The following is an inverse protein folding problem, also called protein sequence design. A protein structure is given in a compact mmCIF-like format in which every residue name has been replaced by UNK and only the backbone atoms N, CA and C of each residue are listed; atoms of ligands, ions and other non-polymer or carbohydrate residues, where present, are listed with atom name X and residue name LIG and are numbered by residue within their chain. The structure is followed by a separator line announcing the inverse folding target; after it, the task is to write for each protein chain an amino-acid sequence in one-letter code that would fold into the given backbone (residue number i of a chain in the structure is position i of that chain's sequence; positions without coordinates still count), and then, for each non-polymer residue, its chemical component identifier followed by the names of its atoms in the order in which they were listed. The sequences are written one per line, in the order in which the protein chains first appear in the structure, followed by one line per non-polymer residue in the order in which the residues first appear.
data_IF_585292645819
#
_entry.id   IF_585292645819
#
_cell.length_a   1.000
_cell.length_b   1.000
_cell.length_c   1.000
_cell.angle_alpha   90.00
_cell.angle_beta   90.00
_cell.angle_gamma   90.00
#
_symmetry.space_group_name_H-M   'P 1'
#
loop_
_entity.id
_entity.type
_entity.pdbx_description
1 polymer ?
#
# COMPACT_ATOMS: atom_id res chain seq x y z
N UNK A 1 -9.75 -23.65 22.15
CA UNK A 1 -9.72 -22.20 22.64
C UNK A 1 -8.60 -21.50 21.70
N UNK A 2 -9.24 -20.45 21.35
CA UNK A 2 -8.57 -19.40 20.36
C UNK A 2 -7.19 -18.79 21.51
N UNK A 3 -5.56 -19.27 20.90
CA UNK A 3 -4.23 -18.82 21.66
C UNK A 3 -4.45 -17.70 20.46
N UNK A 4 -4.13 -16.84 20.99
CA UNK A 4 -3.49 -15.62 20.02
C UNK A 4 -2.05 -15.54 20.41
N UNK A 5 -1.36 -15.54 20.21
CA UNK A 5 0.25 -15.79 21.19
C UNK A 5 1.06 -14.68 20.34
N UNK A 6 1.31 -13.36 21.35
CA UNK A 6 2.72 -12.46 21.02
C UNK A 6 3.62 -13.34 20.55
N UNK A 7 4.52 -13.26 19.13
CA UNK A 7 5.68 -13.78 18.74
C UNK A 7 6.69 -12.84 18.70
N UNK A 8 7.28 -13.10 20.03
CA UNK A 8 8.11 -12.08 20.72
C UNK A 8 9.84 -12.75 19.84
N UNK A 9 9.81 -13.78 19.45
CA UNK A 9 11.17 -14.28 18.93
C UNK A 9 11.80 -14.09 17.73
N UNK A 10 10.41 -13.26 16.55
CA UNK A 10 10.97 -12.57 15.43
C UNK A 10 11.84 -11.46 14.79
N UNK A 11 11.28 -10.54 15.57
CA UNK A 11 12.01 -9.20 15.30
C UNK A 11 13.06 -8.58 16.03
N UNK A 12 13.86 -7.91 16.16
CA UNK A 12 14.88 -6.64 16.84
C UNK A 12 13.93 -5.71 17.81
N UNK A 13 12.77 -6.35 18.55
CA UNK A 13 12.10 -5.15 19.44
C UNK A 13 12.85 -4.63 20.80
N UNK A 14 13.50 -3.49 20.41
CA UNK A 14 13.77 -3.21 21.91
C UNK A 14 12.87 -3.35 22.77
N UNK A 15 12.82 -3.39 24.03
CA UNK A 15 12.08 -3.71 25.03
C UNK A 15 10.65 -3.40 25.08
N UNK A 16 9.84 -4.79 25.93
CA UNK A 16 8.49 -4.66 26.26
C UNK A 16 7.65 -3.74 26.82
N UNK A 17 6.54 -2.65 26.43
CA UNK A 17 6.06 -2.32 26.35
C UNK A 17 6.18 -0.76 26.55
N UNK A 18 7.06 -0.14 25.50
CA UNK A 18 7.46 0.81 25.37
C UNK A 18 6.95 1.50 23.47
N UNK A 19 6.73 2.45 23.62
CA UNK A 19 6.87 2.87 21.94
C UNK A 19 7.91 4.47 21.71
N UNK A 20 8.35 4.46 20.58
CA UNK A 20 8.98 5.53 20.31
C UNK A 20 8.46 6.49 19.66
N UNK A 21 8.62 7.88 20.19
CA UNK A 21 7.68 8.54 18.97
C UNK A 21 8.66 9.67 18.34
N UNK A 22 7.94 10.26 17.70
CA UNK A 22 8.11 11.51 16.48
C UNK A 22 7.82 12.70 17.06
N UNK A 23 8.22 13.67 16.98
CA UNK A 23 7.47 15.16 17.62
C UNK A 23 7.67 15.61 15.83
N UNK A 24 5.86 15.99 15.74
CA UNK A 24 5.70 16.91 14.09
C UNK A 24 4.87 17.79 14.83
N UNK A 25 5.28 18.92 14.11
CA UNK A 25 4.44 20.08 14.22
C UNK A 25 3.12 19.97 13.34
N UNK A 26 1.60 20.18 14.47
CA UNK A 26 0.52 20.78 13.69
C UNK A 26 0.55 22.00 12.76
N UNK A 27 0.01 21.84 11.52
CA UNK A 27 -0.15 22.81 11.02
C UNK A 27 -1.19 23.92 11.23
N UNK A 28 -0.41 24.90 11.60
CA UNK A 28 -1.77 26.01 12.22
C UNK A 28 -2.00 26.15 13.58
N UNK A 29 -1.15 25.10 14.54
CA UNK A 29 -1.25 25.14 15.70
C UNK A 29 -0.06 25.47 16.27
N UNK A 30 0.31 26.02 18.07
CA UNK A 30 1.19 26.05 18.27
C UNK A 30 1.39 24.23 19.31
N UNK A 31 0.95 23.42 18.53
CA UNK A 31 1.06 22.15 19.42
C UNK A 31 1.97 21.04 18.77
N UNK A 32 2.24 19.91 19.23
CA UNK A 32 3.72 19.52 19.06
C UNK A 32 2.55 17.85 18.96
N UNK A 33 2.65 16.90 18.27
CA UNK A 33 1.83 15.79 18.03
C UNK A 33 3.00 14.70 18.26
N UNK A 34 3.06 13.84 19.08
CA UNK A 34 4.36 12.69 19.13
C UNK A 34 3.58 11.48 18.60
N UNK A 35 4.26 10.93 17.20
CA UNK A 35 3.75 10.22 16.73
C UNK A 35 4.33 8.55 16.92
N UNK A 36 4.05 8.21 18.03
CA UNK A 36 4.21 6.38 17.85
C UNK A 36 4.59 5.65 16.61
N UNK A 37 5.15 4.43 17.06
CA UNK A 37 5.57 3.49 16.18
C UNK A 37 5.23 1.85 17.12
N UNK A 38 4.49 0.89 17.10
CA UNK A 38 4.93 -0.38 17.49
C UNK A 38 4.57 -1.60 16.53
N UNK A 39 4.75 -2.31 16.13
CA UNK A 39 4.31 -3.82 16.11
C UNK A 39 3.60 -5.17 16.71
N UNK A 40 2.80 -5.42 16.50
CA UNK A 40 2.48 -6.72 17.63
C UNK A 40 1.69 -8.12 15.98
N UNK A 41 2.62 -8.97 16.32
CA UNK A 41 2.75 -10.20 15.91
C UNK A 41 1.83 -11.04 16.46
N UNK A 42 1.11 -11.53 16.23
CA UNK A 42 0.25 -12.67 16.38
C UNK A 42 -0.12 -14.16 15.60
N UNK A 43 -0.57 -15.27 16.21
CA UNK A 43 -1.07 -16.05 15.60
C UNK A 43 -1.97 -16.71 15.80
N UNK A 44 -3.37 -16.83 15.06
CA UNK A 44 -4.33 -18.22 15.49
C UNK A 44 -3.94 -18.77 15.00
N UNK A 45 -3.71 -19.80 15.87
CA UNK A 45 -3.34 -21.49 16.20
C UNK A 45 -4.50 -22.39 16.05
N UNK A 46 -5.67 -22.01 16.21
CA UNK A 46 -7.06 -23.23 16.31
C UNK A 46 -7.83 -21.89 16.01
N UNK A 47 -8.65 -22.35 14.60
CA UNK A 47 -10.16 -21.77 14.32
C UNK A 47 -10.77 -22.15 15.23
N UNK A 48 -11.65 -21.66 16.01
CA UNK A 48 -13.04 -22.03 17.01
C UNK A 48 -13.79 -22.60 16.25
N UNK A 49 -14.41 -23.99 16.57
CA UNK A 49 -15.58 -24.50 16.61
C UNK A 49 -16.95 -23.64 15.96
N UNK A 50 -17.86 -24.96 14.78
CA UNK A 50 -18.87 -23.82 14.46
C UNK A 50 -18.68 -22.32 14.21
N UNK A 51 -17.67 -21.61 13.85
CA UNK A 51 -17.32 -20.85 12.75
C UNK A 51 -17.28 -20.66 11.79
N UNK A 52 -17.96 -20.03 11.08
CA UNK A 52 -17.34 -19.53 9.52
C UNK A 52 -16.44 -18.05 8.90
N UNK A 53 -17.38 -17.49 10.20
CA UNK A 53 -16.48 -16.25 9.69
C UNK A 53 -15.55 -15.44 10.99
N UNK A 54 -14.67 -15.08 10.68
CA UNK A 54 -13.87 -14.02 12.32
C UNK A 54 -13.55 -13.08 11.51
N UNK A 55 -13.71 -11.67 12.36
CA UNK A 55 -13.09 -10.60 12.25
C UNK A 55 -12.40 -10.36 13.09
N UNK A 56 -11.22 -10.23 12.96
CA UNK A 56 -10.06 -9.32 13.64
C UNK A 56 -10.33 -7.68 13.31
N UNK A 57 -10.34 -7.04 14.37
CA UNK A 57 -10.36 -5.72 14.17
C UNK A 57 -9.52 -5.62 15.58
N UNK A 58 -8.91 -4.46 15.10
CA UNK A 58 -7.66 -3.18 16.53
C UNK A 58 -7.97 -1.56 16.51
N UNK A 59 -7.92 -1.48 17.57
CA UNK A 59 -8.29 -0.32 17.71
C UNK A 59 -7.20 0.83 18.80
N UNK A 60 -7.01 2.46 18.48
CA UNK A 60 -6.72 3.02 19.51
C UNK A 60 -7.45 3.56 20.63
N UNK A 61 -7.53 3.09 21.83
CA UNK A 61 -8.80 3.49 22.79
C UNK A 61 -8.75 4.69 23.39
N UNK A 62 -7.42 5.27 22.73
CA UNK A 62 -7.16 7.01 23.29
C UNK A 62 -8.04 8.39 22.52
N UNK A 63 -8.34 8.94 23.08
CA UNK A 63 -9.30 9.83 22.80
C UNK A 63 -8.29 10.87 21.42
N UNK A 64 -6.58 10.96 21.85
CA UNK A 64 -6.09 11.69 20.97
C UNK A 64 -5.82 11.25 19.54
N UNK A 65 -6.13 9.79 19.16
CA UNK A 65 -6.45 9.66 17.50
C UNK A 65 -5.21 8.43 17.33
N UNK A 66 -4.96 8.30 16.07
CA UNK A 66 -3.75 7.27 15.42
C UNK A 66 -4.29 6.69 13.81
N UNK A 67 -3.08 5.87 13.48
CA UNK A 67 -3.45 5.17 12.69
C UNK A 67 -2.98 3.77 12.85
N UNK A 68 -3.50 2.90 12.74
CA UNK A 68 -3.69 1.07 12.59
C UNK A 68 -3.98 0.82 11.22
N UNK A 69 -3.21 -0.58 11.34
CA UNK A 69 -3.55 -1.20 10.45
C UNK A 69 -2.94 -2.97 10.69
N UNK A 70 -3.43 -4.00 9.88
CA UNK A 70 -3.64 -5.22 9.86
C UNK A 70 -2.82 -5.60 9.12
N UNK A 71 -1.84 -6.67 8.66
CA UNK A 71 -0.52 -7.38 7.42
C UNK A 71 -1.35 -9.01 8.32
N UNK A 72 -1.57 -9.91 7.16
CA UNK A 72 -1.71 -10.92 6.80
C UNK A 72 -1.21 -11.91 5.19
N UNK A 73 -0.23 -12.64 5.62
CA UNK A 73 0.19 -13.22 4.24
C UNK A 73 -1.33 -14.05 3.47
N UNK A 74 -1.19 -13.44 2.35
CA UNK A 74 -1.80 -14.01 1.59
C UNK A 74 -1.94 -14.23 0.13
N UNK A 75 -1.83 -15.45 -0.51
CA UNK A 75 -2.11 -15.50 -1.74
C UNK A 75 -2.70 -14.70 -2.94
N UNK A 76 -1.90 -14.41 -4.41
CA UNK A 76 -2.99 -14.35 -5.59
C UNK A 76 -4.22 -14.99 -5.46
N UNK A 77 -5.58 -14.25 -5.50
CA UNK A 77 -6.70 -15.35 -5.98
C UNK A 77 -6.51 -15.91 -7.43
N UNK A 78 -5.60 -15.19 -8.11
CA UNK A 78 -5.31 -16.50 -9.76
C UNK A 78 -4.31 -17.62 -9.17
N UNK A 79 -3.66 -17.82 -8.47
CA UNK A 79 -3.28 -18.72 -7.78
C UNK A 79 -3.95 -20.21 -8.03
N UNK A 80 -5.31 -19.45 -7.54
CA UNK A 80 -6.41 -20.58 -6.68
C UNK A 80 -7.49 -20.54 -8.09
N UNK A 81 -7.77 -21.77 -8.69
CA UNK A 81 -8.21 -21.85 -9.83
C UNK A 81 -10.01 -21.99 -9.27
N UNK A 82 -10.15 -22.08 -8.14
CA UNK A 82 -11.67 -22.68 -6.91
C UNK A 82 -12.08 -21.60 -6.48
N UNK A 83 -11.35 -20.28 -6.13
CA UNK A 83 -12.04 -19.25 -5.19
C UNK A 83 -12.29 -18.43 -6.30
N UNK A 84 -13.47 -17.81 -5.94
CA UNK A 84 -13.88 -16.74 -6.82
C UNK A 84 -13.20 -15.53 -6.93
N UNK A 85 -13.23 -14.98 -7.69
CA UNK A 85 -12.46 -13.51 -8.31
C UNK A 85 -12.50 -12.53 -7.16
N UNK A 86 -12.97 -12.40 -6.23
CA UNK A 86 -13.26 -11.35 -5.60
C UNK A 86 -12.24 -11.66 -3.63
N UNK A 87 -11.88 -12.91 -4.13
CA UNK A 87 -11.08 -13.62 -2.92
C UNK A 87 -9.93 -13.97 -2.51
N UNK A 88 -8.86 -13.94 -1.57
CA UNK A 88 -8.11 -13.85 -1.52
C UNK A 88 -7.71 -15.30 -0.25
N UNK A 89 -6.67 -16.30 -0.88
CA UNK A 89 -6.53 -17.13 0.10
C UNK A 89 -5.27 -17.22 1.02
N UNK A 90 -5.68 -16.81 2.28
CA UNK A 90 -4.54 -17.16 3.49
C UNK A 90 -3.92 -18.52 3.51
N UNK A 91 -4.47 -19.17 3.37
CA UNK A 91 -4.08 -21.06 3.37
C UNK A 91 -5.20 -21.57 2.14
N UNK A 92 -4.68 -22.72 2.16
CA UNK A 92 -6.02 -23.78 1.61
C UNK A 92 -7.24 -23.89 2.08
N UNK A 93 -7.43 -23.41 3.02
CA UNK A 93 -8.62 -24.09 4.04
C UNK A 93 -9.31 -22.52 4.44
N UNK A 94 -8.50 -21.33 4.30
CA UNK A 94 -9.11 -19.96 4.60
C UNK A 94 -8.92 -18.66 3.45
N UNK A 95 -10.00 -17.92 3.52
CA UNK A 95 -9.77 -16.70 2.89
C UNK A 95 -10.05 -15.16 3.48
N UNK A 96 -9.70 -14.49 2.49
CA UNK A 96 -9.98 -13.06 2.80
C UNK A 96 -10.91 -12.40 2.16
N UNK A 97 -11.46 -11.46 2.61
CA UNK A 97 -12.52 -10.69 1.90
C UNK A 97 -11.81 -9.42 1.86
N UNK A 98 -11.49 -8.81 0.12
CA UNK A 98 -10.53 -7.58 0.35
C UNK A 98 -11.70 -6.61 0.86
N UNK A 99 -12.55 -6.50 0.46
CA UNK A 99 -13.35 -5.37 0.96
C UNK A 99 -13.66 -4.90 2.37
N UNK A 100 -13.52 -6.20 3.45
CA UNK A 100 -13.35 -5.49 4.68
C UNK A 100 -12.41 -5.28 4.82
N UNK A 101 -10.98 -5.24 4.62
CA UNK A 101 -9.73 -4.79 4.96
C UNK A 101 -9.50 -4.06 5.16
N UNK A 102 -9.44 -2.95 6.73
CA UNK A 102 -9.64 -1.61 6.77
C UNK A 102 -8.41 -1.35 7.85
N UNK A 103 -8.67 -0.11 7.45
CA UNK A 103 -7.29 0.75 8.33
C UNK A 103 -7.52 2.02 8.63
N UNK A 104 -6.85 2.61 9.39
CA UNK A 104 -7.37 3.95 9.89
C UNK A 104 -7.15 4.01 11.55
N UNK A 105 -8.17 4.86 12.20
CA UNK A 105 -8.51 4.86 13.52
C UNK A 105 -8.69 3.45 14.27
N UNK A 106 -9.30 2.69 13.54
CA UNK A 106 -9.65 1.39 13.41
C UNK A 106 -9.13 0.50 12.59
N UNK A 107 -8.97 -0.83 12.48
CA UNK A 107 -8.16 -1.64 11.16
C UNK A 107 -9.34 -2.68 11.55
N UNK A 108 -9.53 -4.00 10.67
CA UNK A 108 -10.34 -4.85 10.60
C UNK A 108 -10.25 -5.61 9.35
N UNK A 109 -10.31 -6.99 9.18
CA UNK A 109 -10.22 -7.73 8.42
C UNK A 109 -11.02 -9.23 8.54
N UNK A 110 -11.76 -9.84 7.70
CA UNK A 110 -12.86 -10.69 7.45
C UNK A 110 -12.41 -11.86 7.01
N UNK A 111 -12.28 -13.10 8.18
CA UNK A 111 -11.66 -14.51 7.75
C UNK A 111 -12.39 -15.16 7.63
N UNK A 112 -12.98 -15.94 6.38
CA UNK A 112 -14.00 -17.00 6.00
C UNK A 112 -13.31 -18.70 5.79
N UNK A 113 -13.64 -19.50 6.58
CA UNK A 113 -13.45 -20.93 6.00
C UNK A 113 -14.05 -20.99 5.24
N UNK A 114 -13.68 -22.15 4.53
CA UNK A 114 -13.83 -23.42 3.07
C UNK A 114 -13.92 -24.74 3.84
N UNK A 115 -13.16 -25.05 4.97
CA UNK A 115 -13.14 -26.28 5.09
C UNK A 115 -13.71 -26.48 6.82
N UNK A 116 -14.32 -27.07 6.82
CA UNK A 116 -14.96 -27.28 8.77
C UNK A 116 -13.72 -27.79 9.48
N UNK A 117 -12.47 -28.18 9.06
CA UNK A 117 -11.44 -28.37 10.11
C UNK A 117 -10.10 -27.58 9.74
N UNK A 118 -9.63 -26.46 10.13
CA UNK A 118 -8.98 -25.53 9.62
C UNK A 118 -7.57 -26.12 10.46
N UNK A 119 -6.68 -26.70 9.94
CA UNK A 119 -5.19 -26.89 10.53
C UNK A 119 -4.27 -25.73 10.46
N UNK A 120 -4.65 -25.51 9.30
CA UNK A 120 -3.59 -24.05 9.10
C UNK A 120 -3.61 -23.25 10.21
N UNK A 121 -1.76 -22.33 10.24
CA UNK A 121 -1.83 -21.35 11.56
C UNK A 121 -2.29 -20.32 11.00
N UNK A 122 -2.74 -18.69 11.39
CA UNK A 122 -2.95 -17.50 10.37
C UNK A 122 -2.19 -16.63 11.06
N UNK A 123 -0.90 -16.24 10.60
CA UNK A 123 -0.31 -15.14 10.80
C UNK A 123 -1.04 -13.82 10.46
N UNK A 124 -0.81 -12.79 11.63
CA UNK A 124 -1.08 -11.27 11.93
C UNK A 124 -0.31 -10.74 12.71
N UNK A 125 0.11 -9.38 11.64
CA UNK A 125 1.01 -8.34 12.00
C UNK A 125 -0.06 -6.96 12.30
N UNK A 126 0.04 -6.13 13.87
CA UNK A 126 -0.74 -5.13 13.74
C UNK A 126 0.77 -3.83 13.90
N UNK A 127 0.52 -3.00 12.97
CA UNK A 127 1.21 -1.47 12.83
C UNK A 127 0.09 -0.78 13.81
N UNK A 128 0.99 -0.64 14.37
CA UNK A 128 0.00 0.82 15.80
C UNK A 128 0.98 2.34 15.37
N UNK A 129 -0.03 3.51 15.48
CA UNK A 129 0.76 4.26 15.10
C UNK A 129 -0.05 5.82 15.87
N UNK A 130 0.20 5.76 17.00
CA UNK A 130 -1.12 6.62 18.32
C UNK A 130 -0.34 7.96 17.96
N UNK A 131 -1.56 9.04 17.43
CA UNK A 131 -1.03 10.52 17.81
C UNK A 131 -1.22 10.89 19.69
N UNK A 132 -0.02 11.03 20.21
CA UNK A 132 -0.34 11.11 21.37
C UNK A 132 -0.16 12.55 21.98
N UNK A 133 -0.33 13.39 22.49
CA UNK A 133 -0.94 14.24 22.80
C UNK A 133 -0.44 14.73 24.76
N UNK A 134 -0.90 13.25 25.32
CA UNK A 134 -0.97 12.99 26.47
C UNK A 134 -1.07 11.47 27.16
N UNK A 135 -0.03 11.13 28.00
CA UNK A 135 -0.63 9.66 28.52
C UNK A 135 -0.04 8.68 28.21
N UNK A 136 -0.14 7.23 28.20
CA UNK A 136 0.10 6.11 27.89
C UNK A 136 -0.58 5.76 27.08
N UNK A 137 -0.27 5.02 25.80
CA UNK A 137 -1.57 4.11 25.18
C UNK A 137 -2.07 2.96 24.85
N UNK A 138 -3.23 2.92 24.97
CA UNK A 138 -3.95 1.69 24.91
C UNK A 138 -4.53 1.10 23.39
N UNK A 139 -4.00 -0.40 23.08
CA UNK A 139 -4.55 -0.82 22.31
C UNK A 139 -5.21 -2.04 22.32
N UNK A 140 -6.56 -2.06 21.70
CA UNK A 140 -7.34 -3.43 21.77
C UNK A 140 -7.65 -3.92 20.50
N UNK A 141 -7.10 -5.21 20.96
CA UNK A 141 -7.18 -6.29 19.64
C UNK A 141 -8.65 -6.90 20.12
N UNK A 142 -9.71 -7.34 19.03
CA UNK A 142 -10.46 -8.00 19.57
C UNK A 142 -10.90 -9.23 18.17
N UNK A 143 -11.12 -10.06 18.54
CA UNK A 143 -11.51 -11.25 17.72
C UNK A 143 -13.23 -11.96 17.90
N UNK A 144 -13.55 -11.17 16.51
CA UNK A 144 -15.15 -11.35 16.65
C UNK A 144 -15.44 -12.76 15.78
N UNK A 145 -16.47 -13.95 16.39
CA UNK A 145 -16.99 -14.81 15.41
C UNK A 145 -18.06 -14.20 15.15
N UNK A 146 -18.33 -14.56 13.86
CA UNK A 146 -20.23 -14.25 12.90
C UNK A 146 -20.17 -15.40 12.35
N UNK A 147 -21.70 -15.92 13.24
CA UNK A 147 -22.29 -17.14 12.40
C UNK A 147 -23.06 -16.56 10.55
N UNK A 148 -23.20 -17.03 10.10
CA UNK A 148 -23.69 -16.86 8.67
C UNK A 148 -25.51 -15.89 8.60
N UNK A 149 -25.25 -15.14 7.97
CA UNK A 149 -26.60 -14.29 8.25
C UNK A 149 -26.14 -12.91 9.72
N UNK A 150 -25.56 -13.28 10.46
CA UNK A 150 -25.27 -12.45 11.68
C UNK A 150 -24.50 -11.23 11.50
N UNK A 151 -25.38 -9.70 11.28
CA UNK A 151 -24.99 -8.68 11.09
C UNK A 151 -23.38 -8.10 12.08
N UNK A 152 -23.74 -8.81 12.87
CA UNK A 152 -22.73 -8.60 14.17
C UNK A 152 -22.34 -9.71 14.92
N UNK A 153 -20.45 -10.01 14.83
CA UNK A 153 -19.94 -10.88 15.42
C UNK A 153 -20.25 -10.98 17.16
N UNK A 154 -20.02 -12.37 17.65
CA UNK A 154 -19.76 -12.13 19.11
C UNK A 154 -18.23 -12.26 19.20
N UNK A 155 -17.72 -11.50 20.23
CA UNK A 155 -16.34 -10.92 21.02
C UNK A 155 -16.21 -12.65 21.26
N UNK A 156 -15.33 -13.34 20.84
CA UNK A 156 -14.64 -14.11 21.16
C UNK A 156 -13.08 -14.82 21.77
N UNK A 157 -12.20 -13.19 21.53
CA UNK A 157 -11.29 -13.00 22.14
C UNK A 157 -10.80 -11.40 22.32
N UNK A 158 -10.50 -10.89 23.40
CA UNK A 158 -10.27 -9.39 23.48
C UNK A 158 -9.22 -9.35 24.17
N UNK A 159 -7.95 -8.40 24.28
CA UNK A 159 -6.62 -8.17 24.63
C UNK A 159 -6.87 -6.59 24.63
N UNK A 160 -5.86 -6.24 25.81
CA UNK A 160 -5.46 -4.58 25.42
C UNK A 160 -4.03 -4.22 25.65
N UNK A 161 -3.52 -4.10 25.10
CA UNK A 161 -2.02 -3.66 25.32
C UNK A 161 -2.03 -2.33 25.50
N UNK A 162 -1.44 -2.31 26.74
CA UNK A 162 -0.77 -0.67 27.55
C UNK A 162 1.10 -0.54 26.78
N UNK A 163 0.93 0.52 26.65
CA UNK A 163 2.29 1.22 26.28
C UNK A 163 2.55 2.20 26.93
N UNK A 164 3.75 2.28 27.92
CA UNK A 164 3.82 3.36 28.66
C UNK A 164 4.84 4.25 27.58
N UNK A 165 4.86 5.76 27.68
CA UNK A 165 5.46 7.15 26.74
C UNK A 165 7.10 6.80 26.73
N UNK A 166 7.92 6.40 26.47
CA UNK A 166 9.29 6.53 26.42
C UNK A 166 9.67 7.71 25.50
N UNK A 167 10.85 8.15 25.70
CA UNK A 167 11.85 8.98 25.36
C UNK A 167 11.74 9.28 23.90
N UNK A 168 12.11 10.26 23.53
CA UNK A 168 12.00 11.01 21.58
C UNK A 168 12.97 9.52 20.89
N UNK A 169 12.50 9.16 19.62
CA UNK A 169 12.86 8.62 18.42
C UNK A 169 14.41 9.22 18.13
N UNK A 170 15.60 8.90 18.39
CA UNK A 170 16.30 9.17 17.49
C UNK A 170 17.27 8.62 17.02
N UNK A 171 16.48 7.26 16.29
CA UNK A 171 17.27 6.69 14.99
C UNK A 171 16.48 7.27 13.69
N UNK A 172 17.25 7.16 12.72
CA UNK A 172 16.98 7.88 11.40
C UNK A 172 16.21 6.97 10.73
N UNK A 173 15.21 7.25 9.95
CA UNK A 173 14.33 6.63 9.49
C UNK A 173 14.43 5.70 8.70
N UNK A 174 15.90 5.68 8.04
CA UNK A 174 16.05 4.18 7.15
C UNK A 174 15.71 2.53 8.32
N UNK A 175 16.44 2.95 9.55
CA UNK A 175 16.09 2.00 10.78
C UNK A 175 14.53 1.60 10.87
N UNK A 176 13.44 2.90 10.62
CA UNK A 176 12.48 2.35 11.19
C UNK A 176 11.60 1.42 9.87
N UNK A 177 12.11 1.88 8.56
CA UNK A 177 11.49 0.75 7.06
C UNK A 177 12.03 -0.30 7.84
N UNK A 178 13.31 -0.99 8.13
CA UNK A 178 14.02 -2.05 8.61
C UNK A 178 12.78 -3.00 9.21
N UNK A 179 11.80 -2.89 10.24
CA UNK A 179 11.77 -3.42 10.89
C UNK A 179 10.10 -4.19 10.10
N UNK A 180 9.42 -3.21 8.90
CA UNK A 180 8.68 -3.42 7.93
C UNK A 180 9.39 -4.55 7.32
N UNK A 181 10.18 -4.15 6.53
CA UNK A 181 10.44 -5.18 5.68
C UNK A 181 11.24 -6.34 6.28
N UNK A 182 11.52 -6.48 7.04
CA UNK A 182 11.68 -8.36 8.19
C UNK A 182 10.63 -8.76 8.41
N UNK A 183 9.81 -7.87 8.82
CA UNK A 183 8.00 -8.63 8.33
C UNK A 183 7.77 -8.97 6.97
N UNK A 184 8.09 -8.29 5.58
CA UNK A 184 7.24 -8.81 4.86
C UNK A 184 8.47 -10.07 4.00
N UNK A 185 9.90 -9.90 5.10
CA UNK A 185 10.46 -11.12 4.69
C UNK A 185 9.69 -11.97 5.76
N UNK A 186 9.28 -12.04 6.46
CA UNK A 186 8.78 -13.46 7.06
C UNK A 186 7.67 -13.71 6.39
N UNK A 187 6.75 -12.93 5.79
CA UNK A 187 5.74 -13.14 5.12
C UNK A 187 6.30 -13.79 3.87
N UNK A 188 7.75 -13.84 3.47
CA UNK A 188 8.07 -14.37 1.86
C UNK A 188 7.11 -13.07 0.93
N UNK A 189 6.27 -11.83 1.36
CA UNK A 189 6.34 -10.63 0.28
C UNK A 189 6.90 -10.90 -0.72
N UNK A 190 8.15 -10.93 -0.86
CA UNK A 190 9.09 -10.62 -1.98
C UNK A 190 9.53 -11.89 -2.70
N UNK A 191 9.08 -13.01 -2.17
CA UNK A 191 9.55 -14.44 -3.14
C UNK A 191 8.14 -14.89 -4.04
N UNK A 192 8.89 -15.06 -5.28
CA UNK A 192 7.42 -15.61 -5.93
C UNK A 192 6.72 -16.32 -5.49
N UNK A 193 6.52 -17.61 -5.43
CA UNK A 193 6.08 -18.38 -4.42
C UNK A 193 5.94 -18.58 -3.21
N UNK A 194 6.28 -17.13 -2.25
CA UNK A 194 5.95 -16.80 -1.22
C UNK A 194 4.36 -17.21 -0.97
N UNK A 195 4.31 -17.27 0.69
CA UNK A 195 2.21 -17.05 1.06
C UNK A 195 1.81 -15.70 1.03
N UNK A 196 3.16 -14.72 1.21
CA UNK A 196 2.52 -13.27 1.05
C UNK A 196 2.86 -12.48 0.19
N UNK A 197 2.15 -13.02 -0.75
CA UNK A 197 1.85 -12.50 -1.99
C UNK A 197 1.04 -11.01 -2.13
N UNK A 198 0.16 -11.14 -1.26
CA UNK A 198 -0.63 -9.98 -1.28
C UNK A 198 -0.54 -10.08 0.39
N UNK A 199 -0.80 -8.66 1.38
CA UNK A 199 -0.01 -8.55 2.46
C UNK A 199 -0.43 -6.96 2.71
N UNK A 200 -1.30 -6.37 2.00
CA UNK A 200 -1.71 -5.25 1.88
C UNK A 200 -3.05 -5.13 1.17
N UNK A 201 -4.43 -4.40 1.25
CA UNK A 201 -5.30 -4.43 0.00
C UNK A 201 -4.71 -3.43 -1.51
N UNK A 202 -3.93 -2.79 -1.06
CA UNK A 202 -3.28 -1.93 -2.34
C UNK A 202 -2.97 -2.45 -3.20
N UNK A 203 -2.22 -3.58 -3.18
CA UNK A 203 -1.73 -4.72 -3.73
C UNK A 203 -2.73 -5.35 -4.88
N UNK A 204 -3.80 -6.00 -4.05
CA UNK A 204 -5.48 -6.06 -4.58
C UNK A 204 -5.89 -5.30 -5.51
N UNK A 205 -5.93 -3.62 -5.07
CA UNK A 205 -6.86 -2.50 -6.25
C UNK A 205 -5.73 -2.57 -7.05
N UNK A 206 -4.24 -2.69 -7.32
CA UNK A 206 -3.46 -2.57 -8.07
C UNK A 206 -3.55 -3.59 -9.47
N UNK A 207 -3.91 -4.40 -9.24
CA UNK A 207 -3.79 -5.49 -9.92
C UNK A 207 -5.60 -5.62 -10.71
N UNK A 208 -6.38 -5.10 -9.69
CA UNK A 208 -7.46 -4.56 -10.38
C UNK A 208 -7.61 -3.73 -11.24
N UNK A 209 -7.33 -2.71 -11.03
CA UNK A 209 -7.01 -1.21 -11.79
C UNK A 209 -6.16 -1.73 -13.16
N UNK A 210 -5.43 -2.71 -12.90
CA UNK A 210 -4.16 -2.78 -14.22
C UNK A 210 -4.88 -3.33 -15.10
N UNK A 211 -5.75 -4.63 -14.69
CA UNK A 211 -6.12 -5.23 -15.37
C UNK A 211 -7.65 -5.14 -16.10
N UNK A 212 -8.03 -3.94 -15.63
CA UNK A 212 -9.64 -3.34 -16.29
C UNK A 212 -8.07 -2.16 -17.33
N UNK A 213 -7.48 -1.70 -16.88
CA UNK A 213 -7.13 -0.56 -18.06
C UNK A 213 -5.91 -1.55 -18.79
N UNK A 214 -5.81 -2.68 -18.76
CA UNK A 214 -5.24 -3.77 -20.19
C UNK A 214 -6.40 -3.94 -20.88
N UNK A 215 -7.50 -4.24 -20.34
CA UNK A 215 -8.54 -4.78 -20.94
C UNK A 215 -8.93 -3.60 -21.99
N UNK A 216 -8.76 -2.06 -22.13
CA UNK A 216 -9.58 -1.54 -22.62
C UNK A 216 -8.62 -1.04 -23.69
N UNK A 217 -7.04 -1.33 -23.64
CA UNK A 217 -6.13 -1.33 -24.58
C UNK A 217 -5.96 -2.25 -25.49
N UNK A 218 -6.36 -2.43 -26.91
CA UNK A 218 -6.11 -3.07 -27.96
C UNK A 218 -5.06 -3.76 -28.71
N UNK A 219 -4.33 -2.67 -27.70
CA UNK A 219 -2.61 -3.32 -28.52
C UNK A 219 -2.36 -4.69 -28.32
N UNK A 220 -1.62 -4.73 -29.49
CA UNK A 220 -1.08 -6.24 -29.27
C UNK A 220 0.04 -6.23 -28.00
N UNK A 221 0.86 -5.05 -27.91
CA UNK A 221 2.11 -4.94 -27.33
C UNK A 221 1.56 -3.53 -26.56
N UNK A 222 2.25 -3.80 -25.20
CA UNK A 222 1.69 -2.89 -24.12
C UNK A 222 2.98 -2.28 -23.48
N UNK A 223 3.52 -0.77 -23.36
CA UNK A 223 3.96 -0.24 -22.31
C UNK A 223 4.09 0.29 -21.51
N UNK A 224 4.35 -0.05 -20.08
CA UNK A 224 3.95 0.41 -18.71
C UNK A 224 5.12 1.30 -18.34
N UNK A 225 4.35 2.04 -17.37
CA UNK A 225 5.20 2.68 -16.38
C UNK A 225 4.71 2.33 -15.09
N UNK A 226 5.56 2.38 -13.98
CA UNK A 226 5.81 1.87 -12.60
C UNK A 226 5.94 3.38 -11.53
N UNK A 227 5.36 3.90 -10.84
CA UNK A 227 6.15 5.29 -10.04
C UNK A 227 4.78 5.08 -8.66
N UNK A 228 5.80 4.98 -7.36
CA UNK A 228 4.96 4.99 -6.27
C UNK A 228 6.33 5.11 -5.16
N UNK A 229 5.90 5.63 -3.83
CA UNK A 229 6.50 5.25 -2.85
C UNK A 229 6.40 4.62 -1.82
N UNK A 230 5.80 3.26 -1.90
CA UNK A 230 5.35 2.28 -1.57
C UNK A 230 5.61 1.06 -1.80
N UNK A 231 6.44 0.53 -2.74
CA UNK A 231 6.53 -0.19 -3.84
C UNK A 231 7.03 -1.87 -3.95
N UNK A 232 7.59 -2.08 -2.83
CA UNK A 232 8.28 -3.20 -3.06
C UNK A 232 7.36 -4.51 -3.20
N UNK A 233 6.39 -4.78 -2.28
CA UNK A 233 5.60 -5.77 -2.04
C UNK A 233 4.74 -5.50 -3.69
N UNK A 234 4.43 -4.44 -3.61
CA UNK A 234 3.32 -3.76 -4.55
C UNK A 234 3.33 -4.22 -5.87
N UNK A 235 4.90 -3.48 -6.49
CA UNK A 235 5.50 -3.99 -7.68
C UNK A 235 5.93 -5.03 -7.59
N UNK A 236 6.14 -6.09 -6.58
CA UNK A 236 6.33 -7.81 -6.99
C UNK A 236 5.13 -8.61 -7.43
N UNK A 237 3.76 -8.10 -6.39
CA UNK A 237 2.93 -8.49 -7.01
C UNK A 237 2.14 -8.12 -8.51
N UNK A 238 2.57 -7.07 -8.79
CA UNK A 238 1.90 -6.99 -9.94
C UNK A 238 2.72 -7.36 -10.87
N UNK A 239 4.37 -7.36 -10.97
CA UNK A 239 5.30 -8.14 -11.79
C UNK A 239 5.06 -9.80 -11.90
N UNK A 240 4.85 -10.54 -10.26
CA UNK A 240 4.10 -11.94 -10.07
C UNK A 240 2.85 -12.06 -11.20
N UNK A 241 1.80 -11.22 -10.65
CA UNK A 241 0.61 -11.25 -11.79
C UNK A 241 0.60 -11.17 -13.11
N UNK A 242 1.31 -9.97 -13.82
CA UNK A 242 1.70 -10.38 -15.11
C UNK A 242 2.39 -11.85 -15.50
N UNK A 243 2.85 -12.49 -15.05
CA UNK A 243 4.15 -13.80 -15.65
C UNK A 243 3.07 -14.48 -15.23
N UNK A 244 1.84 -14.76 -14.12
CA UNK A 244 1.33 -16.09 -14.03
C UNK A 244 0.02 -15.72 -14.90
N UNK A 245 -0.71 -14.66 -15.48
CA UNK A 245 -1.69 -14.15 -15.80
C UNK A 245 -1.45 -14.49 -17.84
N UNK A 246 -0.10 -14.81 -17.59
CA UNK A 246 0.31 -14.76 -19.07
C UNK A 246 0.65 -13.45 -19.82
N UNK A 247 -0.09 -12.23 -19.54
CA UNK A 247 -0.39 -11.10 -20.00
C UNK A 247 1.22 -10.42 -20.38
N UNK A 248 2.73 -10.86 -19.44
CA UNK A 248 3.98 -10.58 -19.82
C UNK A 248 4.60 -10.71 -20.69
N UNK A 249 3.66 -11.90 -21.77
CA UNK A 249 4.18 -11.93 -23.06
C UNK A 249 3.88 -10.53 -23.77
N UNK A 250 2.80 -10.04 -23.53
CA UNK A 250 2.14 -8.78 -24.64
C UNK A 250 3.15 -7.45 -24.04
N UNK A 251 3.99 -7.43 -23.16
CA UNK A 251 4.59 -5.99 -22.22
C UNK A 251 5.98 -5.87 -23.27
N UNK A 252 5.95 -4.99 -24.01
CA UNK A 252 6.54 -4.55 -24.61
C UNK A 252 8.33 -4.15 -24.12
N UNK A 253 7.12 -2.94 -23.18
CA UNK A 253 8.59 -2.61 -21.72
C UNK A 253 7.68 -1.88 -20.55
N UNK A 254 8.60 -2.34 -19.40
CA UNK A 254 8.35 -2.04 -18.32
C UNK A 254 9.19 -1.12 -17.37
N UNK A 255 9.16 0.01 -16.88
CA UNK A 255 9.93 1.03 -16.38
C UNK A 255 9.14 1.31 -15.14
N UNK A 256 10.35 1.27 -14.14
CA UNK A 256 10.02 1.10 -13.07
C UNK A 256 10.88 2.84 -12.11
N UNK A 257 9.82 3.29 -11.75
CA UNK A 257 10.63 4.76 -11.83
C UNK A 257 10.31 5.03 -10.14
N UNK A 258 11.63 5.15 -9.48
CA UNK A 258 11.58 5.38 -7.76
C UNK A 258 12.50 6.58 -7.41
N UNK A 259 12.77 6.82 -6.31
CA UNK A 259 13.97 7.69 -5.34
C UNK A 259 14.83 7.07 -5.05
N UNK A 260 15.80 7.76 -4.80
CA UNK A 260 17.35 6.77 -4.23
C UNK A 260 17.76 7.21 -2.96
N UNK A 261 16.45 7.90 -2.35
CA UNK A 261 16.02 7.75 -0.96
C UNK A 261 15.70 7.29 -0.24
N UNK A 262 14.46 6.18 -1.35
CA UNK A 262 14.14 5.12 -1.24
C UNK A 262 14.05 4.04 -1.68
N UNK A 263 14.77 3.25 -0.63
CA UNK A 263 14.86 1.76 -0.79
C UNK A 263 15.80 1.23 -1.39
N UNK A 264 16.86 1.62 -1.84
CA UNK A 264 18.43 1.96 -2.08
C UNK A 264 18.56 -0.18 -1.63
N UNK A 265 18.17 -0.71 -0.71
CA UNK A 265 17.99 -1.90 -0.44
C UNK A 265 17.13 -3.01 -0.67
N UNK A 266 15.85 -2.55 -1.58
CA UNK A 266 14.64 -3.20 -1.99
C UNK A 266 15.48 -4.03 -3.47
N UNK A 267 16.55 -2.91 -4.20
CA UNK A 267 16.98 -3.26 -5.27
C UNK A 267 18.12 -4.85 -5.14
N UNK A 268 18.59 -4.80 -4.52
CA UNK A 268 19.34 -5.77 -3.57
C UNK A 268 18.19 -7.16 -3.55
N UNK A 269 17.54 -7.16 -3.24
CA UNK A 269 16.12 -8.52 -2.82
C UNK A 269 15.27 -8.54 -4.01
N UNK A 270 15.23 -8.08 -4.29
CA UNK A 270 15.12 -8.41 -6.47
C UNK A 270 15.98 -8.85 -7.27
N UNK A 271 16.89 -10.24 -6.61
CA UNK A 271 17.73 -11.07 -7.85
C UNK A 271 17.66 -11.75 -8.33
N UNK A 272 15.95 -12.28 -8.26
CA UNK A 272 15.17 -12.97 -9.36
C UNK A 272 14.34 -11.95 -10.70
N UNK A 273 14.16 -11.22 -10.08
CA UNK A 273 13.26 -9.52 -10.92
C UNK A 273 14.34 -8.87 -11.37
N UNK A 274 16.11 -9.18 -11.43
CA UNK A 274 17.24 -8.25 -11.71
C UNK A 274 16.57 -7.94 -13.01
N UNK A 275 16.46 -6.47 -12.65
CA UNK A 275 16.29 -5.28 -14.08
C UNK A 275 17.55 -5.85 -15.18
N UNK A 276 18.32 -6.44 -15.14
CA UNK A 276 19.45 -6.76 -16.47
C UNK A 276 18.75 -8.49 -16.65
N UNK A 277 17.77 -8.89 -16.22
CA UNK A 277 17.02 -9.91 -17.26
C UNK A 277 15.72 -9.32 -17.81
N UNK A 278 15.37 -8.24 -16.60
CA UNK A 278 14.05 -7.90 -17.62
C UNK A 278 14.79 -6.95 -18.69
N UNK A 279 14.43 -6.47 -19.35
CA UNK A 279 14.81 -5.15 -20.57
C UNK A 279 14.54 -4.06 -19.70
N UNK A 280 14.18 -3.19 -18.30
CA UNK A 280 13.70 -2.38 -17.47
C UNK A 280 14.98 -1.72 -17.10
N UNK A 281 14.93 -0.30 -17.86
CA UNK A 281 15.67 0.79 -17.43
C UNK A 281 15.38 1.25 -16.27
N UNK A 282 16.26 0.90 -14.83
CA UNK A 282 16.20 1.77 -14.00
C UNK A 282 16.73 3.25 -13.88
N UNK A 283 15.62 4.46 -13.35
CA UNK A 283 16.16 5.31 -13.16
C UNK A 283 16.59 5.37 -11.36
N UNK A 284 17.85 6.10 -11.02
CA UNK A 284 17.66 6.38 -9.89
C UNK A 284 18.25 7.53 -9.41
N UNK A 285 17.16 8.49 -8.75
CA UNK A 285 17.25 9.68 -8.06
C UNK A 285 16.58 10.34 -7.25
N UNK A 286 17.39 11.28 -5.90
CA UNK A 286 16.77 12.00 -5.05
C UNK A 286 15.39 12.79 -5.28
N UNK A 287 15.32 12.94 -6.67
CA UNK A 287 14.34 13.74 -7.14
C UNK A 287 13.48 13.12 -8.42
N UNK A 288 12.23 12.52 -8.54
CA UNK A 288 11.62 12.20 -9.92
C UNK A 288 11.81 13.54 -10.72
N UNK A 289 12.68 13.58 -11.85
CA UNK A 289 12.41 15.09 -12.52
C UNK A 289 12.62 14.54 -13.84
N UNK A 290 11.99 15.33 -14.76
CA UNK A 290 11.86 14.97 -16.47
C UNK A 290 13.30 14.66 -17.01
N UNK A 291 14.49 15.55 -16.51
CA UNK A 291 15.98 15.91 -16.38
C UNK A 291 16.90 14.61 -16.50
N UNK A 292 15.89 13.64 -15.34
CA UNK A 292 16.83 12.23 -15.82
C UNK A 292 16.30 11.34 -16.22
N UNK A 293 15.29 11.36 -16.98
CA UNK A 293 14.53 10.45 -17.56
C UNK A 293 14.57 10.92 -18.76
N UNK A 294 16.34 10.86 -19.83
CA UNK A 294 16.04 11.67 -21.08
C UNK A 294 15.55 10.39 -22.19
N UNK A 295 15.44 8.83 -21.80
CA UNK A 295 15.01 8.18 -22.49
C UNK A 295 13.55 7.31 -22.73
N UNK A 296 12.81 7.92 -21.45
CA UNK A 296 11.78 7.55 -21.50
C UNK A 296 10.49 7.80 -22.62
N UNK A 297 9.72 7.40 -23.52
CA UNK A 297 8.57 6.83 -24.20
C UNK A 297 7.71 7.52 -23.19
N UNK A 298 6.39 7.47 -24.07
CA UNK A 298 5.09 7.46 -23.33
C UNK A 298 4.56 6.01 -23.44
N UNK A 299 4.19 5.76 -22.45
CA UNK A 299 3.65 4.54 -21.71
C UNK A 299 2.08 4.69 -21.79
N UNK A 300 1.68 3.53 -22.81
CA UNK A 300 0.26 2.53 -22.69
C UNK A 300 -0.65 2.73 -21.49
N UNK A 301 0.26 2.62 -20.12
CA UNK A 301 -0.11 2.46 -18.97
C UNK A 301 0.85 3.32 -18.21
N UNK A 302 0.58 4.21 -16.91
CA UNK A 302 1.33 4.80 -15.86
C UNK A 302 0.69 4.12 -14.42
N UNK A 303 1.36 3.59 -13.98
CA UNK A 303 0.68 2.93 -12.59
C UNK A 303 1.33 3.80 -11.43
N UNK A 304 0.49 4.88 -11.27
CA UNK A 304 0.62 5.54 -9.75
C UNK A 304 0.34 4.97 -8.02
N UNK A 305 1.16 4.78 -7.38
CA UNK A 305 0.76 4.12 -6.46
C UNK A 305 1.37 5.08 -5.09
N UNK A 306 0.61 5.28 -4.34
CA UNK A 306 0.94 6.02 -2.85
C UNK A 306 1.87 7.24 -3.06
N UNK A 307 1.45 7.91 -4.36
CA UNK A 307 2.73 9.07 -4.71
C UNK A 307 2.30 10.28 -3.91
N UNK A 308 1.22 10.91 -2.86
CA UNK A 308 1.17 12.09 -2.01
C UNK A 308 2.52 12.91 -1.87
N UNK A 309 3.14 11.97 -1.47
CA UNK A 309 4.84 12.94 -0.91
C UNK A 309 5.59 13.70 -1.86
N UNK A 310 5.40 12.84 -3.69
CA UNK A 310 5.32 13.27 -4.44
C UNK A 310 5.15 14.44 -5.10
N UNK A 311 4.11 14.68 -4.58
CA UNK A 311 2.74 15.53 -5.07
C UNK A 311 3.24 16.68 -3.78
N UNK A 312 3.05 16.55 -2.86
CA UNK A 312 3.39 17.55 -1.46
C UNK A 312 4.43 17.98 -1.96
N UNK A 313 5.44 17.55 -2.04
CA UNK A 313 7.05 18.18 -1.85
C UNK A 313 7.35 18.78 -2.98
N UNK A 314 6.73 18.88 -4.44
CA UNK A 314 6.45 19.60 -5.84
C UNK A 314 5.73 20.35 -5.52
N UNK A 315 4.97 20.77 -5.28
CA UNK A 315 4.23 21.86 -5.64
C UNK A 315 4.10 22.90 -4.79
N UNK A 316 4.72 24.03 -5.15
CA UNK A 316 4.68 25.48 -4.25
C UNK A 316 2.84 25.74 -4.21
N UNK A 317 2.24 27.06 -3.66
CA UNK A 317 0.91 26.90 -3.66
C UNK A 317 0.55 28.14 -5.12
N UNK A 318 1.39 27.72 -5.95
CA UNK A 318 0.62 28.48 -7.38
C UNK A 318 0.10 27.17 -8.58
N UNK A 319 -0.98 27.58 -8.64
CA UNK A 319 -2.15 26.62 -9.14
C UNK A 319 -1.47 26.16 -10.66
N UNK A 320 -0.36 27.15 -11.18
CA UNK A 320 -0.11 26.48 -12.42
C UNK A 320 1.28 25.44 -12.68
N UNK A 321 2.09 25.69 -10.97
CA UNK A 321 2.97 24.74 -11.10
C UNK A 321 2.36 23.43 -10.64
N UNK A 322 2.84 22.35 -11.77
CA UNK A 322 2.69 21.47 -11.87
C UNK A 322 3.84 20.16 -10.53
N UNK A 323 4.55 20.99 -10.62
CA UNK A 323 6.10 20.16 -9.66
C UNK A 323 6.53 19.42 -10.40
N UNK A 324 7.59 18.31 -9.83
CA UNK A 324 8.73 17.87 -11.01
C UNK A 324 7.66 16.32 -10.87
N UNK A 325 6.69 15.50 -9.94
CA UNK A 325 5.87 14.43 -10.54
C UNK A 325 5.11 15.00 -11.51
N UNK A 326 4.17 16.10 -12.01
CA UNK A 326 3.76 16.87 -12.79
C UNK A 326 4.71 16.41 -14.39
N UNK A 327 5.09 17.23 -14.20
CA UNK A 327 6.10 17.61 -15.45
C UNK A 327 6.68 15.88 -15.82
N UNK A 328 6.82 15.30 -14.53
CA UNK A 328 7.28 13.61 -15.50
C UNK A 328 5.83 13.11 -15.84
N UNK A 329 4.57 13.14 -15.64
CA UNK A 329 3.53 12.26 -16.01
C UNK A 329 3.18 13.44 -17.14
N UNK A 330 3.42 14.54 -17.58
CA UNK A 330 3.33 15.16 -18.52
C UNK A 330 4.42 14.47 -19.95
N UNK A 331 5.50 14.04 -19.53
CA UNK A 331 6.47 12.85 -20.30
C UNK A 331 5.63 11.94 -20.43
N UNK A 332 5.37 10.93 -19.75
CA UNK A 332 5.35 9.84 -20.12
C UNK A 332 3.96 9.13 -20.25
N UNK A 333 2.68 10.38 -19.48
CA UNK A 333 1.59 10.33 -20.25
C UNK A 333 1.17 11.08 -21.58
N UNK A 334 0.89 9.82 -22.39
CA UNK A 334 0.35 10.08 -23.86
C UNK A 334 -1.18 10.46 -24.28
N UNK A 335 -1.86 10.62 -25.05
CA UNK A 335 -3.04 11.06 -25.47
C UNK A 335 -3.97 9.62 -24.75
N UNK A 336 -3.51 9.10 -25.39
CA UNK A 336 -4.13 7.67 -25.40
C UNK A 336 -3.60 6.38 -23.98
N UNK A 337 -3.10 7.08 -23.46
CA UNK A 337 -2.59 6.55 -22.34
C UNK A 337 -3.28 6.29 -21.08
N UNK A 338 -3.58 5.46 -20.14
CA UNK A 338 -4.28 5.67 -19.06
C UNK A 338 -3.05 5.61 -17.32
N UNK A 339 -3.94 6.68 -17.05
CA UNK A 339 -3.00 6.88 -15.64
C UNK A 339 -4.70 6.19 -14.33
N UNK A 340 -3.63 4.77 -14.06
CA UNK A 340 -4.18 4.13 -13.37
C UNK A 340 -3.17 4.83 -11.99
N UNK A 341 -4.23 5.25 -11.08
CA UNK A 341 -3.91 5.97 -9.14
C UNK A 341 -4.26 4.59 -8.71
N UNK A 342 -3.99 4.87 -7.67
CA UNK A 342 -3.98 3.66 -6.26
C UNK A 342 -3.47 4.41 -4.98
N UNK A 343 -4.51 5.18 -4.12
CA UNK A 343 -4.16 6.06 -3.00
C UNK A 343 -4.77 5.57 -1.88
N UNK A 344 -4.56 5.70 -0.57
CA UNK A 344 -5.77 5.95 0.32
C UNK A 344 -6.97 6.48 -0.15
N UNK A 345 -8.05 6.11 0.47
CA UNK A 345 -9.13 6.95 0.07
C UNK A 345 -9.39 8.40 1.11
N UNK A 346 -9.16 7.89 2.56
CA UNK A 346 -8.36 9.22 3.20
C UNK A 346 -6.71 9.39 4.17
N UNK A 347 -6.73 10.08 4.80
CA UNK A 347 -5.73 10.30 5.48
C UNK A 347 -5.56 9.36 6.68
N UNK A 348 -7.12 9.48 6.84
CA UNK A 348 -7.26 8.17 8.20
C UNK A 348 -6.44 6.68 7.61
N UNK A 349 -6.79 6.27 6.11
CA UNK A 349 -6.92 4.90 5.77
C UNK A 349 -5.36 4.95 5.60
N UNK A 350 -4.44 5.52 5.45
CA UNK A 350 -2.75 5.80 5.59
C UNK A 350 -2.21 5.62 6.91
N UNK A 351 -1.76 4.01 6.79
CA UNK A 351 -0.81 3.77 8.38
C UNK A 351 0.73 4.23 8.18
N UNK A 352 0.95 4.36 6.98
CA UNK A 352 2.00 4.97 6.89
C UNK A 352 2.36 6.31 6.78
N UNK A 353 1.30 7.04 6.33
CA UNK A 353 1.90 8.62 6.11
C UNK A 353 1.91 9.26 7.78
N UNK A 354 2.88 9.78 8.13
CA UNK A 354 3.14 11.06 9.04
C UNK A 354 2.12 12.18 9.14
N UNK A 355 1.98 12.39 8.17
CA UNK A 355 1.25 13.60 7.35
C UNK A 355 -0.04 13.58 7.89
N UNK A 356 -0.39 13.86 9.14
CA UNK A 356 -1.69 14.46 9.37
C UNK A 356 -2.22 15.55 9.04
N UNK A 357 -1.24 16.03 7.69
CA UNK A 357 -1.68 17.64 6.64
C UNK A 357 -1.54 16.89 5.66
N UNK A 358 -0.99 15.89 4.96
CA UNK A 358 -0.60 15.68 3.70
C UNK A 358 -1.81 15.78 2.76
N UNK A 359 -2.22 16.13 1.62
CA UNK A 359 -2.52 15.44 0.31
C UNK A 359 -3.13 14.12 0.36
N UNK A 360 -3.40 13.59 0.88
CA UNK A 360 -3.83 12.04 0.76
C UNK A 360 -5.28 11.96 -0.38
N UNK A 361 -5.08 11.23 -1.68
CA UNK A 361 -5.68 10.97 -2.56
C UNK A 361 -5.50 11.67 -3.26
N UNK A 362 -5.00 11.93 -4.61
CA UNK A 362 -4.71 12.98 -5.21
C UNK A 362 -5.42 13.21 -6.73
N UNK A 363 -6.81 13.07 -6.40
CA UNK A 363 -7.64 13.04 -7.45
C UNK A 363 -7.45 14.74 -8.13
N UNK A 364 -7.81 15.70 -6.95
CA UNK A 364 -7.97 16.81 -6.83
C UNK A 364 -6.55 17.36 -7.78
N UNK A 365 -5.63 16.53 -7.56
CA UNK A 365 -4.11 17.46 -7.99
C UNK A 365 -4.66 16.98 -9.84
N UNK A 366 -4.67 15.64 -10.26
CA UNK A 366 -5.11 14.82 -11.68
C UNK A 366 -5.81 15.85 -12.16
N UNK A 367 -7.02 16.49 -11.45
CA UNK A 367 -8.20 17.08 -11.98
C UNK A 367 -7.90 18.26 -12.55
N UNK A 368 -7.59 18.98 -11.51
CA UNK A 368 -7.41 20.44 -11.56
C UNK A 368 -5.64 20.85 -11.86
N UNK A 369 -4.94 20.20 -11.50
CA UNK A 369 -3.07 20.26 -12.33
C UNK A 369 -3.04 19.94 -13.57
N UNK A 370 -3.23 18.60 -13.68
CA UNK A 370 -2.67 17.97 -14.99
C UNK A 370 -4.04 17.72 -15.88
N UNK A 371 -5.26 18.39 -15.67
CA UNK A 371 -6.20 18.53 -16.28
C UNK A 371 -6.59 16.90 -17.10
N UNK A 372 -6.53 15.87 -16.00
CA UNK A 372 -6.75 14.96 -16.82
C UNK A 372 -8.90 14.65 -16.51
N UNK A 373 -9.31 13.98 -17.14
CA UNK A 373 -10.64 13.37 -17.26
C UNK A 373 -10.62 12.06 -16.44
N UNK A 374 -11.85 11.82 -15.51
CA UNK A 374 -11.64 10.72 -14.98
C UNK A 374 -12.72 9.84 -16.21
N UNK A 375 -12.10 8.41 -16.20
CA UNK A 375 -11.99 7.61 -17.21
C UNK A 375 -13.04 6.59 -16.56
N UNK A 376 -12.70 6.07 -15.57
CA UNK A 376 -13.30 4.76 -14.57
C UNK A 376 -13.46 5.38 -12.92
N UNK A 377 -14.91 5.32 -12.41
CA UNK A 377 -14.83 5.75 -11.20
C UNK A 377 -15.24 4.24 -10.29
N UNK A 378 -14.84 3.45 -10.79
CA UNK A 378 -14.65 1.58 -10.01
C UNK A 378 -14.11 1.92 -8.53
N UNK A 379 -15.29 2.77 -7.60
CA UNK A 379 -15.03 2.79 -6.80
C UNK A 379 -15.70 1.40 -5.48
N UNK A 380 -14.79 1.62 -4.84
CA UNK A 380 -15.41 0.45 -3.41
C UNK A 380 -14.78 -1.35 -3.34
N UNK A 381 -13.93 -1.40 -4.13
CA UNK A 381 -13.93 -2.91 -3.99
C UNK A 381 -12.73 -2.94 -2.39
N UNK A 382 -12.42 -1.86 -1.99
CA UNK A 382 -12.13 -1.47 -0.80
C UNK A 382 -12.44 -0.12 0.14
N UNK A 383 -12.41 -0.11 1.44
CA UNK A 383 -13.37 0.32 2.31
C UNK A 383 -11.86 1.44 2.96
N UNK A 384 -10.53 0.99 2.01
CA UNK A 384 -9.27 2.39 2.85
C UNK A 384 -8.28 2.72 1.50
N UNK A 385 -8.62 2.39 0.37
CA UNK A 385 -7.83 1.97 -0.55
C UNK A 385 -8.80 1.87 -2.32
N UNK A 386 -8.34 2.68 -2.85
CA UNK A 386 -9.72 3.34 -3.76
C UNK A 386 -8.21 2.98 -5.02
N UNK A 387 -9.18 2.83 -6.01
CA UNK A 387 -7.85 2.85 -7.46
C UNK A 387 -9.05 3.61 -8.65
N UNK A 388 -8.28 4.43 -9.34
CA UNK A 388 -9.20 5.14 -10.73
C UNK A 388 -8.62 4.89 -11.52
N UNK A 389 -9.20 4.93 -12.85
CA UNK A 389 -8.32 5.59 -14.05
C UNK A 389 -8.53 6.76 -14.78
N UNK A 390 -7.50 7.48 -15.01
CA UNK A 390 -7.22 9.01 -15.99
C UNK A 390 -6.79 9.11 -16.83
N UNK A 391 -7.38 9.95 -17.73
CA UNK A 391 -6.81 9.51 -19.21
C UNK A 391 -6.81 11.40 -19.71
N UNK A 392 -6.27 12.51 -20.58
CA UNK A 392 -6.10 13.29 -20.99
C UNK A 392 -7.55 13.19 -22.10
N UNK A 393 -7.95 14.37 -21.77
CA UNK A 393 -8.96 15.09 -22.98
C UNK A 393 -8.71 14.69 -24.30
N UNK A 394 -9.85 14.53 -24.84
CA UNK A 394 -9.75 14.45 -26.56
C UNK A 394 -9.18 15.64 -26.85
N UNK A 395 -9.32 17.11 -26.56
CA UNK A 395 -8.99 18.25 -26.87
C UNK A 395 -7.19 18.52 -26.40
N UNK A 396 -6.90 17.16 -26.19
CA UNK A 396 -5.52 17.69 -25.12
C UNK A 396 -4.81 17.95 -26.07
N UNK A 397 -3.90 19.15 -25.98
CA UNK A 397 -2.56 19.38 -27.14
C UNK A 397 -1.30 19.34 -26.06
N UNK A 398 0.17 18.97 -26.61
CA UNK A 398 0.95 18.43 -25.77
C UNK A 398 1.53 20.32 -25.88
N UNK A 399 1.82 20.66 -24.60
CA UNK A 399 2.40 22.48 -24.40
C UNK A 399 3.70 22.30 -25.02
N UNK A 400 4.17 22.05 -26.19
CA UNK A 400 5.46 22.16 -26.52
C UNK A 400 6.19 22.74 -25.99
N UNK A 401 6.86 22.17 -24.98
CA UNK A 401 8.49 23.19 -24.87
C UNK A 401 9.46 23.27 -25.64
N UNK A 402 9.01 24.23 -26.33
CA UNK A 402 10.12 24.94 -27.88
C UNK A 402 10.65 25.94 -27.24
N UNK A 403 11.23 25.89 -25.75
CA UNK A 403 11.93 27.30 -25.50
C UNK A 403 13.15 26.99 -25.70
N UNK A 404 13.65 27.84 -26.51
CA UNK A 404 15.08 27.67 -27.10
C UNK A 404 16.39 27.53 -25.90
N UNK A 405 17.19 26.38 -26.07
CA UNK A 405 18.07 26.44 -25.66
C UNK A 405 19.23 27.48 -26.33
N UNK A 406 19.13 28.70 -25.96
CA UNK A 406 19.99 29.58 -26.46
C UNK A 406 21.49 28.99 -25.39
N UNK A 407 22.04 28.68 -26.18
CA UNK A 407 23.39 28.39 -26.12
C UNK A 407 24.37 29.64 -25.65
N UNK A 408 24.67 29.71 -24.18
CA UNK A 408 25.72 30.36 -23.59
C UNK A 408 26.46 29.93 -22.81
#
# INVERSE_FOLDING_TARGET
MVSFEPREDRLPTDQEGLFRYNEIPLKGKRLKAYVGRKWIHATLKQWPQDVNELEIACRILDDDGGCIGIWTPSEDYHSKANIGPRVHGITGEVFLEPESWTFGNEASLTLHRLESNIQSEIDVSILCRPYILTGDVKIELNLFSKHQGERFGNPIYSEIFEFSKKKKDTRKDIYRMKEEYEIFDIYEAYVVSGRGNIVHPKQICTIKGLEYSLKEISSKQVSISYIGTDTSENLTSVLRWLKESGIWNRISSFHILYTDKWDSKFLDFLPDYHPAKMESEIVKSDKITPKLVKNLSESDVVIATYVTPFVDRGVDNDINDKGSYGELLDKILGKESILLSVDPISAESSVKSILIDSVINCDSYYDGKLKLELDNDNDYDNNSVKWTTWRRSENWEREDSSGSEEHD
#
